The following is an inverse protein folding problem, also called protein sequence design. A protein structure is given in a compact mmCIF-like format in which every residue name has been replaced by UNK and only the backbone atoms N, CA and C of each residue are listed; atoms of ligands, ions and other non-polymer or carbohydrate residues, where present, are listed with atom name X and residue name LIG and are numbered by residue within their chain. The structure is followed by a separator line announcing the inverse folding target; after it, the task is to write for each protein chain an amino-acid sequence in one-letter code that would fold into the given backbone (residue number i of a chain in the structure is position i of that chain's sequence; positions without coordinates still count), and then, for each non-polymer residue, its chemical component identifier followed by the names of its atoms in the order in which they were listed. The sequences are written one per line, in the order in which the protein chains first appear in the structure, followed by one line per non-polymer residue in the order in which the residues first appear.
data_IF_645593984309
#
_entry.id   IF_645593984309
#
_cell.length_a   1.000
_cell.length_b   1.000
_cell.length_c   1.000
_cell.angle_alpha   90.00
_cell.angle_beta   90.00
_cell.angle_gamma   90.00
#
_symmetry.space_group_name_H-M   'P 1'
#
loop_
_entity.id
_entity.type
_entity.pdbx_description
1 polymer ?
#
# COMPACT_ATOMS: atom_id res chain seq x y z
N UNK A 1 6.25 1.00 8.49
CA UNK A 1 5.49 0.97 7.98
C UNK A 1 4.91 -0.07 7.91
N UNK A 2 3.48 0.30 7.85
CA UNK A 2 2.56 -0.47 7.86
C UNK A 2 1.57 -0.82 7.26
N UNK A 3 0.85 -1.76 6.75
CA UNK A 3 -0.31 -1.45 5.32
C UNK A 3 -1.53 -2.87 5.57
N UNK A 4 -2.38 -2.50 5.68
CA UNK A 4 -3.67 -3.74 5.60
C UNK A 4 -4.61 -2.70 4.19
N UNK A 5 -5.52 -4.05 4.13
CA UNK A 5 -6.23 -4.04 2.70
C UNK A 5 -7.68 -4.56 3.57
N UNK A 6 -7.99 -3.35 4.50
CA UNK A 6 -9.42 -4.05 5.83
C UNK A 6 -10.62 -4.41 4.75
N UNK A 7 -10.44 -4.01 3.76
CA UNK A 7 -12.07 -4.18 2.67
C UNK A 7 -11.71 -4.03 1.55
N UNK A 8 -12.71 -3.83 0.47
CA UNK A 8 -13.13 -3.75 -1.10
C UNK A 8 -14.92 -3.66 -1.13
N UNK A 9 -15.00 -2.69 -2.11
CA UNK A 9 -16.08 -2.36 -2.59
C UNK A 9 -16.74 -2.67 -3.86
N UNK A 10 -17.31 -2.92 -4.43
CA UNK A 10 -17.69 -2.88 -5.95
C UNK A 10 -18.50 -1.59 -6.19
N UNK A 11 -17.79 -0.62 -7.30
CA UNK A 11 -18.33 0.76 -7.33
C UNK A 11 -19.00 0.34 -9.16
N UNK A 12 -20.58 0.28 -8.86
CA UNK A 12 -21.19 0.75 -10.45
C UNK A 12 -21.02 2.08 -10.78
N UNK A 13 -20.68 2.33 -11.95
CA UNK A 13 -20.78 2.87 -12.75
C UNK A 13 -22.08 3.21 -13.50
N UNK A 14 -22.53 4.29 -14.25
CA UNK A 14 -23.96 3.94 -15.39
C UNK A 14 -22.99 4.37 -16.26
N UNK A 15 -21.68 4.87 -16.64
CA UNK A 15 -21.44 5.14 -17.78
C UNK A 15 -20.15 4.17 -18.44
N UNK A 16 -19.71 2.97 -17.46
CA UNK A 16 -18.23 1.80 -17.34
C UNK A 16 -18.72 0.94 -16.93
N UNK A 17 -18.08 -0.41 -17.17
CA UNK A 17 -18.65 -1.50 -16.52
C UNK A 17 -17.62 -1.23 -14.82
N UNK A 18 -19.03 -1.58 -13.75
CA UNK A 18 -18.65 -1.50 -12.83
C UNK A 18 -17.07 -2.47 -12.03
N UNK A 19 -16.53 -1.92 -11.08
CA UNK A 19 -15.22 -2.07 -10.94
C UNK A 19 -15.29 -2.32 -9.37
N UNK A 20 -14.17 -3.05 -8.99
CA UNK A 20 -13.74 -3.37 -7.57
C UNK A 20 -13.01 -2.19 -7.06
N UNK A 21 -12.69 -1.51 -5.71
CA UNK A 21 -12.19 -0.67 -5.44
C UNK A 21 -11.46 -1.56 -3.82
N UNK A 22 -10.25 -1.62 -3.73
CA UNK A 22 -9.73 -2.23 -2.44
C UNK A 22 -9.82 -0.72 -2.08
N UNK A 23 -9.71 -0.48 -0.27
CA UNK A 23 -9.39 0.44 0.35
C UNK A 23 -8.02 -0.21 1.37
N UNK A 24 -6.98 0.74 1.41
CA UNK A 24 -5.68 0.23 2.15
C UNK A 24 -5.89 1.08 2.90
N UNK A 25 -5.37 0.79 4.27
CA UNK A 25 -4.90 1.41 5.42
C UNK A 25 -4.03 1.63 5.53
N UNK A 26 -3.03 2.48 5.74
CA UNK A 26 -1.50 2.68 5.64
C UNK A 26 -1.15 3.26 6.86
N UNK A 27 -0.31 2.65 8.02
CA UNK A 27 0.34 3.22 8.96
C UNK A 27 1.63 3.60 9.04
N UNK A 28 1.99 5.03 8.89
CA UNK A 28 3.78 5.57 8.78
C UNK A 28 3.92 6.32 9.85
N UNK A 29 5.00 6.17 10.43
CA UNK A 29 5.34 7.06 11.84
C UNK A 29 4.16 7.67 13.14
N UNK A 30 3.24 6.64 13.42
CA UNK A 30 1.95 6.66 14.13
C UNK A 30 0.91 7.68 13.30
N UNK A 31 1.10 8.10 11.67
CA UNK A 31 -0.38 8.40 11.58
C UNK A 31 -0.96 7.39 10.62
N UNK A 32 -2.11 7.37 10.54
CA UNK A 32 -2.95 6.51 10.07
C UNK A 32 -3.75 7.12 8.30
N UNK A 33 -3.83 6.53 7.28
CA UNK A 33 -4.37 7.34 6.21
C UNK A 33 -4.91 5.92 5.65
N UNK A 34 -6.28 6.33 4.68
CA UNK A 34 -6.40 5.20 4.02
C UNK A 34 -6.46 6.14 2.17
N UNK A 35 -5.12 4.93 1.69
CA UNK A 35 -6.38 4.75 -0.08
C UNK A 35 -6.58 3.89 -0.94
N UNK A 36 -7.14 4.53 -1.74
CA UNK A 36 -8.44 3.55 -2.74
C UNK A 36 -7.67 3.17 -3.82
N UNK A 37 -7.67 1.93 -4.43
CA UNK A 37 -7.09 1.53 -5.77
C UNK A 37 -7.73 -0.01 -6.35
N UNK A 38 -7.71 0.53 -7.62
CA UNK A 38 -8.54 -0.52 -8.34
C UNK A 38 -6.96 -1.56 -8.39
N UNK A 39 -7.54 -2.95 -9.02
CA UNK A 39 -6.52 -4.02 -9.23
C UNK A 39 -5.98 -3.73 -10.34
N UNK A 40 -6.21 -2.95 -11.68
CA UNK A 40 -5.05 -2.46 -12.48
C UNK A 40 -4.04 -1.72 -12.07
N UNK A 41 -4.32 -0.81 -10.91
CA UNK A 41 -3.15 0.22 -10.27
C UNK A 41 -2.10 -0.87 -9.47
N UNK A 42 -2.63 -1.92 -8.84
CA UNK A 42 -1.52 -2.26 -8.58
C UNK A 42 -0.77 -3.06 -9.76
N UNK A 43 -1.72 -3.70 -10.48
CA UNK A 43 -1.00 -4.22 -11.64
C UNK A 43 0.34 -3.25 -12.42
N UNK A 44 -0.05 -2.01 -12.75
CA UNK A 44 0.84 -0.88 -13.59
C UNK A 44 1.61 -0.55 -12.38
N UNK A 45 1.28 -0.76 -11.00
CA UNK A 45 3.11 -0.38 -10.17
C UNK A 45 3.72 -1.26 -10.15
N UNK A 46 3.11 -2.47 -10.07
CA UNK A 46 4.20 -4.06 -10.03
C UNK A 46 4.68 -3.99 -11.66
N UNK A 47 4.47 -3.37 -12.53
CA UNK A 47 5.11 -3.39 -14.05
C UNK A 47 6.04 -2.59 -14.11
N UNK A 48 6.04 -1.39 -13.33
CA UNK A 48 7.21 -0.52 -13.00
C UNK A 48 8.01 -0.77 -11.42
N UNK A 49 7.50 -1.44 -11.27
CA UNK A 49 8.63 -2.04 -9.94
C UNK A 49 9.77 -3.00 -10.14
N UNK A 50 8.96 -3.89 -11.09
CA UNK A 50 10.17 -5.19 -11.83
C UNK A 50 11.02 -4.56 -12.88
N UNK A 51 11.37 -2.99 -12.45
CA UNK A 51 12.48 -2.53 -13.38
C UNK A 51 13.21 -2.55 -11.99
N UNK A 52 12.92 -1.73 -10.78
CA UNK A 52 13.63 -0.99 -9.92
C UNK A 52 14.26 -2.13 -8.92
N UNK A 53 13.27 -3.58 -8.51
CA UNK A 53 13.50 -4.25 -7.13
C UNK A 53 12.98 -5.79 -7.89
N UNK A 54 13.36 -6.73 -6.95
CA UNK A 54 12.70 -8.16 -6.88
C UNK A 54 11.57 -8.01 -6.55
N UNK A 55 10.60 -8.24 -7.23
CA UNK A 55 8.66 -7.81 -6.85
C UNK A 55 8.40 -9.81 -6.22
N UNK A 56 7.79 -9.53 -5.54
CA UNK A 56 7.29 -11.03 -5.04
C UNK A 56 5.99 -11.20 -6.29
N UNK A 57 5.46 -12.56 -5.97
CA UNK A 57 4.27 -12.57 -6.75
C UNK A 57 3.01 -12.17 -6.85
N UNK A 58 2.79 -11.54 -7.87
CA UNK A 58 1.07 -10.43 -8.67
C UNK A 58 0.01 -11.30 -8.31
N UNK A 59 -0.84 -11.04 -7.50
CA UNK A 59 -2.30 -12.26 -7.57
C UNK A 59 -2.63 -12.24 -9.22
N UNK A 60 -2.82 -13.03 -9.45
CA UNK A 60 -3.89 -13.26 -10.85
C UNK A 60 -4.69 -12.14 -11.29
N UNK A 61 -4.08 -12.11 -12.44
CA UNK A 61 -5.33 -11.40 -13.59
C UNK A 61 -6.63 -12.02 -13.63
N UNK A 62 -7.01 -13.09 -13.85
CA UNK A 62 -8.12 -14.11 -14.24
C UNK A 62 -8.48 -14.42 -13.16
N UNK A 63 -9.64 -14.07 -12.72
CA UNK A 63 -10.11 -14.44 -11.51
C UNK A 63 -11.73 -13.91 -11.81
N UNK A 64 -12.47 -14.82 -11.38
CA UNK A 64 -13.77 -14.74 -11.68
C UNK A 64 -14.09 -13.50 -10.54
N UNK A 65 -14.00 -12.40 -10.91
CA UNK A 65 -14.72 -11.17 -9.69
C UNK A 65 -15.84 -11.07 -9.20
N UNK A 66 -17.37 -12.22 -9.77
CA UNK A 66 -18.17 -12.65 -9.04
C UNK A 66 -18.59 -13.39 -7.90
N UNK A 67 -17.23 -14.04 -7.68
CA UNK A 67 -17.69 -14.97 -6.29
C UNK A 67 -16.88 -14.47 -5.14
N UNK A 68 -17.25 -14.06 -4.79
CA UNK A 68 -16.52 -13.39 -3.30
C UNK A 68 -15.70 -13.62 -2.26
N UNK A 69 -15.39 -15.22 -2.07
CA UNK A 69 -14.32 -15.96 -1.61
C UNK A 69 -13.45 -15.76 -2.73
N UNK A 70 -13.52 -15.09 -3.79
CA UNK A 70 -11.99 -15.12 -4.94
C UNK A 70 -11.63 -14.03 -4.93
N UNK A 71 -12.70 -12.82 -4.62
CA UNK A 71 -12.37 -11.46 -4.11
C UNK A 71 -11.59 -11.23 -3.10
N UNK A 72 -12.14 -11.87 -1.93
CA UNK A 72 -11.45 -11.92 -0.66
C UNK A 72 -10.11 -12.41 -0.97
N UNK A 73 -9.89 -13.66 -1.50
CA UNK A 73 -8.52 -14.16 -1.48
C UNK A 73 -7.49 -13.52 -2.77
N UNK A 74 -8.19 -12.47 -3.23
CA UNK A 74 -7.30 -11.05 -4.13
C UNK A 74 -7.10 -10.49 -2.89
N UNK A 75 -7.82 -10.08 -2.45
CA UNK A 75 -7.71 -9.11 -1.47
C UNK A 75 -6.42 -8.93 -0.48
N UNK A 76 -6.59 -10.33 0.43
CA UNK A 76 -5.31 -10.76 1.07
C UNK A 76 -3.84 -11.10 0.16
N UNK A 77 -4.31 -11.55 -0.82
CA UNK A 77 -2.89 -11.64 -1.74
C UNK A 77 -2.45 -10.39 -2.07
N UNK A 78 -3.35 -9.36 -2.35
CA UNK A 78 -2.79 -7.60 -2.71
C UNK A 78 -2.21 -7.18 -1.12
N UNK A 79 -2.83 -7.44 -0.28
CA UNK A 79 -2.27 -7.28 1.10
C UNK A 79 -0.98 -7.99 1.22
N UNK A 80 -1.06 -9.20 1.20
CA UNK A 80 0.94 -10.06 1.59
C UNK A 80 1.32 -9.07 0.37
N UNK A 81 1.11 -9.20 -0.49
CA UNK A 81 1.95 -8.15 -1.65
C UNK A 81 2.28 -6.90 -1.54
N UNK A 82 1.82 -6.15 -0.18
CA UNK A 82 2.10 -5.12 -0.21
C UNK A 82 3.08 -5.17 0.69
N UNK A 83 3.09 -5.89 2.04
CA UNK A 83 3.54 -6.31 3.22
C UNK A 83 4.49 -7.12 2.89
N UNK A 84 5.20 -7.95 1.55
CA UNK A 84 6.40 -8.42 1.28
C UNK A 84 7.08 -7.60 0.80
N UNK A 85 6.78 -6.57 -0.20
CA UNK A 85 7.94 -5.08 -0.53
C UNK A 85 8.20 -4.34 0.22
N UNK A 86 7.44 -4.48 1.69
CA UNK A 86 7.99 -3.71 2.66
C UNK A 86 8.95 -4.12 3.71
N UNK A 87 8.76 -5.24 3.67
CA UNK A 87 9.61 -6.39 4.35
C UNK A 87 10.65 -6.79 3.85
N UNK A 88 10.93 -6.50 2.64
CA UNK A 88 11.97 -7.13 1.94
C UNK A 88 13.26 -6.00 1.05
N UNK A 89 12.67 -4.83 1.85
CA UNK A 89 13.18 -3.31 1.48
C UNK A 89 13.60 -2.61 1.98
N UNK A 90 14.65 -2.49 2.45
CA UNK A 90 15.33 -1.31 3.61
C UNK A 90 14.55 -0.07 3.09
N UNK A 91 14.86 0.33 2.08
CA UNK A 91 14.41 1.68 1.33
C UNK A 91 13.73 1.39 0.32
N UNK A 92 12.35 1.76 0.40
CA UNK A 92 11.03 1.58 -0.45
C UNK A 92 11.38 3.09 -1.90
N UNK A 93 11.13 2.21 -2.81
CA UNK A 93 11.23 3.12 -4.10
C UNK A 93 10.01 3.96 -4.11
N UNK A 94 9.95 5.29 -4.28
CA UNK A 94 9.58 6.35 -4.71
C UNK A 94 8.06 6.34 -5.30
N UNK A 95 8.13 5.39 -6.26
CA UNK A 95 6.95 5.04 -6.67
C UNK A 95 5.45 4.22 -5.92
N UNK A 96 6.50 3.52 -5.08
CA UNK A 96 5.48 2.54 -4.09
C UNK A 96 4.62 3.49 -3.16
N UNK A 97 5.96 4.63 -3.01
CA UNK A 97 5.20 5.29 -1.57
C UNK A 97 4.75 6.18 -2.43
N UNK A 98 4.53 7.13 -3.88
CA UNK A 98 3.39 7.74 -4.36
C UNK A 98 1.97 6.78 -4.47
N UNK A 99 2.40 5.40 -4.65
CA UNK A 99 1.07 4.67 -4.92
C UNK A 99 0.41 4.54 -3.26
N UNK A 100 1.10 4.81 -2.67
CA UNK A 100 0.47 5.06 -1.10
C UNK A 100 0.08 6.16 -0.31
N UNK A 101 0.48 7.36 -1.49
CA UNK A 101 0.40 8.72 -0.93
C UNK A 101 1.07 9.07 0.41
N UNK A 102 2.24 8.16 0.37
CA UNK A 102 3.11 8.52 1.05
C UNK A 102 4.43 9.78 0.81
N UNK A 103 4.06 10.64 1.35
CA UNK A 103 4.62 12.16 0.54
C UNK A 103 5.96 12.23 2.09
N UNK A 104 6.89 12.14 1.10
CA UNK A 104 7.97 12.29 2.03
C UNK A 104 8.07 12.98 3.03
N UNK A 105 8.03 12.42 4.47
CA UNK A 105 7.87 13.21 5.63
C UNK A 105 9.25 14.00 5.83
N UNK A 106 9.19 14.95 5.78
CA UNK A 106 10.31 15.81 6.64
C UNK A 106 11.06 14.79 7.62
N UNK A 107 11.88 14.32 7.75
CA UNK A 107 12.86 13.71 8.72
C UNK A 107 12.43 14.28 10.03
N UNK A 108 12.07 13.42 11.18
CA UNK A 108 12.03 14.10 12.19
C UNK A 108 12.87 14.65 12.75
N UNK A 109 13.57 16.64 13.37
CA UNK A 109 14.39 16.76 13.89
C UNK A 109 14.72 15.56 15.20
N UNK A 110 16.10 14.57 14.62
CA UNK A 110 16.29 14.31 15.62
C UNK A 110 16.42 14.70 17.35
N UNK A 111 15.45 14.22 17.76
CA UNK A 111 15.08 14.82 19.06
C UNK A 111 16.43 15.32 19.62
N UNK A 112 17.03 16.26 19.85
CA UNK A 112 17.94 16.48 20.31
C UNK A 112 17.48 16.45 22.47
N UNK A 113 18.78 15.65 23.04
CA UNK A 113 18.51 15.44 24.12
C UNK A 113 18.49 17.14 24.77
N UNK A 114 17.57 16.79 25.44
CA UNK A 114 17.27 18.37 26.51
C UNK A 114 17.85 17.32 27.70
N UNK A 115 19.40 17.78 27.63
CA UNK A 115 19.94 17.58 28.49
C UNK A 115 19.78 18.61 29.83
N UNK A 116 19.31 18.15 31.00
CA UNK A 116 19.13 19.64 31.91
C UNK A 116 20.55 19.56 32.59
N UNK A 117 21.18 20.61 32.38
CA UNK A 117 22.50 20.96 32.99
C UNK A 117 21.76 21.85 33.95
N UNK A 118 21.51 21.13 35.42
CA UNK A 118 21.91 21.95 36.66
C UNK A 118 22.64 23.07 36.64
N UNK A 119 22.54 24.44 37.35
CA UNK A 119 22.81 25.26 37.80
C UNK A 119 23.13 25.24 38.81
N UNK A 120 23.87 25.44 39.73
CA UNK A 120 23.89 25.90 41.05
C UNK A 120 23.87 26.78 41.51
#
# INVERSE_FOLDING_TARGET
MEVYIPSFRYEESDLERGYTVFRIEVLVNGRKHFVEKRYSEFHALHKKLKKSIKTPEMPSKHVRNWIPKVLEQRRQGLESYLQTIIYENEELPKIFLDFLNVRHLPSLPKAESCGYRILF
#
